data_IF_078453653583
#
_entry.id   IF_078453653583
#
_cell.length_a   1.000
_cell.length_b   1.000
_cell.length_c   1.000
_cell.angle_alpha   90.00
_cell.angle_beta   90.00
_cell.angle_gamma   90.00
#
_symmetry.space_group_name_H-M   'P 1'
#
loop_
_entity.id
_entity.type
_entity.pdbx_description
1 polymer ?
#
# COMPACT_ATOMS: atom_id res chain seq x y z
N UNK A 1 -2.26 8.34 2.85
CA UNK A 1 -1.42 8.73 2.05
C UNK A 1 -0.93 8.23 1.30
N UNK A 2 -1.34 9.05 -0.37
CA UNK A 2 -0.69 8.49 -1.07
C UNK A 2 0.46 9.56 -1.96
N UNK A 3 1.14 9.58 -3.47
CA UNK A 3 1.77 10.10 -4.13
C UNK A 3 0.80 10.74 -5.03
N UNK A 4 1.22 12.07 -5.29
CA UNK A 4 0.21 12.73 -6.45
C UNK A 4 0.52 12.43 -7.47
N UNK A 5 -0.82 12.50 -8.13
CA UNK A 5 -1.11 11.34 -9.54
C UNK A 5 -0.90 9.92 -9.75
N UNK A 6 -0.60 9.83 -8.38
CA UNK A 6 -0.85 7.89 -8.63
C UNK A 6 -2.35 7.84 -8.46
N UNK A 7 -2.31 6.28 -8.65
CA UNK A 7 -3.78 5.57 -8.54
C UNK A 7 -4.31 5.77 -7.14
N UNK A 8 -5.97 6.47 -7.44
CA UNK A 8 -6.51 6.65 -5.99
C UNK A 8 -7.94 5.62 -5.98
N UNK A 9 -8.20 4.94 -4.89
CA UNK A 9 -9.30 4.78 -4.26
C UNK A 9 -10.42 5.08 -5.20
N UNK A 10 -11.09 4.31 -5.79
CA UNK A 10 -12.37 4.32 -7.03
C UNK A 10 -12.18 4.83 -8.18
N UNK A 11 -11.21 5.69 -8.37
CA UNK A 11 -10.81 6.16 -9.74
C UNK A 11 -9.86 5.92 -10.82
N UNK A 12 -9.16 4.74 -9.56
CA UNK A 12 -8.30 3.74 -10.45
C UNK A 12 -8.64 2.61 -11.72
N UNK A 13 -10.06 2.79 -11.56
CA UNK A 13 -10.77 2.03 -12.51
C UNK A 13 -10.79 2.21 -13.95
N UNK A 14 -10.69 4.14 -13.86
CA UNK A 14 -10.74 5.25 -15.17
C UNK A 14 -9.58 5.66 -15.42
N UNK A 15 -8.68 6.28 -14.30
CA UNK A 15 -7.72 7.49 -14.43
C UNK A 15 -6.37 7.07 -15.17
N UNK A 16 -5.75 5.85 -15.06
CA UNK A 16 -4.27 4.90 -15.95
C UNK A 16 -5.17 4.18 -17.14
N UNK A 17 -6.57 3.76 -17.52
CA UNK A 17 -6.99 3.10 -18.52
C UNK A 17 -6.23 4.22 -20.01
N UNK A 18 -5.97 3.40 -21.01
CA UNK A 18 -5.47 3.74 -22.23
C UNK A 18 -6.70 4.80 -22.89
N UNK A 19 -8.05 4.65 -21.93
CA UNK A 19 -8.67 5.34 -22.28
C UNK A 19 -9.03 6.63 -22.03
N UNK A 20 -9.22 7.99 -22.43
CA UNK A 20 -9.69 9.21 -22.20
C UNK A 20 -11.09 9.05 -20.90
N UNK A 21 -10.73 9.82 -19.86
CA UNK A 21 -12.35 10.49 -19.35
C UNK A 21 -13.31 10.16 -20.33
N UNK A 22 -12.88 11.13 -21.62
CA UNK A 22 -14.07 11.62 -22.76
C UNK A 22 -14.90 10.60 -23.47
N UNK A 23 -13.95 9.43 -23.44
CA UNK A 23 -14.35 7.91 -23.80
C UNK A 23 -15.82 7.45 -23.58
N UNK A 24 -15.82 7.51 -22.00
CA UNK A 24 -17.02 7.13 -21.05
C UNK A 24 -18.17 8.00 -21.11
N UNK A 25 -18.16 9.29 -21.82
CA UNK A 25 -19.29 10.12 -22.28
C UNK A 25 -19.78 10.21 -23.19
N UNK A 26 -21.23 10.39 -23.45
CA UNK A 26 -22.31 10.26 -24.07
C UNK A 26 -22.95 11.72 -25.07
N UNK A 27 -23.60 12.38 -25.64
CA UNK A 27 -23.94 13.40 -25.75
C UNK A 27 -25.26 12.83 -25.62
N UNK A 28 -26.44 13.63 -25.15
CA UNK A 28 -27.77 13.09 -25.17
C UNK A 28 -28.51 14.90 -25.95
N UNK A 29 -28.82 14.06 -26.96
CA UNK A 29 -29.51 14.98 -28.10
C UNK A 29 -30.76 15.73 -27.13
N UNK A 30 -31.39 16.82 -26.83
CA UNK A 30 -32.65 17.79 -26.39
C UNK A 30 -33.68 17.51 -27.23
N UNK A 31 -34.48 16.95 -27.38
CA UNK A 31 -35.88 17.17 -28.34
C UNK A 31 -36.31 18.23 -28.22
N UNK A 32 -36.75 18.94 -26.88
CA UNK A 32 -37.34 20.06 -27.01
C UNK A 32 -36.49 21.52 -27.22
N UNK A 33 -35.34 21.69 -26.92
CA UNK A 33 -34.03 22.92 -27.21
C UNK A 33 -32.92 22.58 -27.77
N UNK A 34 -32.33 22.94 -28.93
CA UNK A 34 -30.84 22.98 -29.38
C UNK A 34 -30.11 23.40 -28.22
N UNK A 35 -30.63 24.39 -27.60
CA UNK A 35 -28.96 24.73 -26.32
C UNK A 35 -29.27 23.79 -25.25
N UNK A 36 -29.78 23.02 -24.50
CA UNK A 36 -29.80 22.05 -23.73
C UNK A 36 -29.47 20.85 -23.86
N UNK A 37 -28.02 20.46 -24.29
CA UNK A 37 -27.55 19.52 -24.61
C UNK A 37 -26.98 19.14 -23.19
N UNK A 38 -27.30 17.71 -22.79
CA UNK A 38 -26.49 17.22 -21.73
C UNK A 38 -25.83 16.16 -22.14
N UNK A 39 -24.51 15.74 -21.64
CA UNK A 39 -23.77 14.52 -21.29
C UNK A 39 -24.17 13.48 -20.06
N UNK A 40 -24.19 12.50 -20.92
CA UNK A 40 -24.72 10.96 -20.16
C UNK A 40 -23.42 10.08 -20.02
N UNK A 41 -23.27 9.29 -19.01
CA UNK A 41 -22.50 7.77 -19.50
C UNK A 41 -23.17 7.26 -20.13
N UNK A 42 -21.95 6.29 -20.85
CA UNK A 42 -22.53 5.16 -21.80
C UNK A 42 -23.20 4.06 -20.85
N UNK A 43 -24.27 3.52 -21.54
CA UNK A 43 -25.22 2.14 -20.73
C UNK A 43 -24.47 1.20 -19.91
N UNK A 44 -22.93 0.72 -20.93
CA UNK A 44 -22.43 -0.35 -20.50
C UNK A 44 -21.23 0.22 -19.32
N UNK A 45 -20.66 1.49 -19.40
CA UNK A 45 -19.60 1.96 -18.54
C UNK A 45 -20.16 2.30 -17.29
N UNK A 46 -22.19 2.92 -17.27
CA UNK A 46 -22.96 2.88 -16.12
C UNK A 46 -22.98 2.14 -15.25
N UNK A 47 -23.08 0.75 -16.11
CA UNK A 47 -23.15 -0.62 -15.06
C UNK A 47 -21.97 -0.75 -14.42
N UNK A 48 -21.09 -0.97 -15.11
CA UNK A 48 -19.37 -1.00 -14.47
C UNK A 48 -19.28 0.02 -13.29
N UNK A 49 -19.47 1.24 -13.20
CA UNK A 49 -19.21 2.29 -12.85
C UNK A 49 -20.21 2.60 -11.69
N UNK A 50 -21.35 1.91 -11.65
CA UNK A 50 -22.17 2.43 -10.75
C UNK A 50 -22.03 1.66 -9.26
N UNK A 51 -20.99 0.20 -9.01
CA UNK A 51 -21.13 -0.12 -7.55
C UNK A 51 -20.02 0.57 -7.01
N UNK A 52 -19.07 1.32 -7.74
CA UNK A 52 -17.87 2.01 -7.99
C UNK A 52 -18.65 3.55 -7.17
N UNK A 53 -19.53 4.00 -7.81
CA UNK A 53 -19.63 5.24 -7.24
C UNK A 53 -20.91 5.04 -6.23
N UNK A 54 -22.02 4.57 -6.26
CA UNK A 54 -22.21 4.19 -4.66
C UNK A 54 -21.08 3.94 -3.59
N UNK A 55 -20.20 3.06 -3.69
CA UNK A 55 -19.24 3.03 -2.49
C UNK A 55 -18.63 4.67 -2.40
N UNK A 56 -18.14 4.83 -3.21
CA UNK A 56 -17.79 6.58 -3.04
C UNK A 56 -18.60 7.75 -2.64
N UNK A 57 -19.99 7.76 -3.14
CA UNK A 57 -20.48 7.98 -2.12
C UNK A 57 -20.86 7.96 -0.72
N UNK A 58 -20.91 6.60 -0.62
CA UNK A 58 -21.21 6.31 0.81
C UNK A 58 -19.93 6.93 1.39
N UNK A 59 -18.82 6.48 1.36
CA UNK A 59 -17.71 6.97 1.96
C UNK A 59 -17.57 8.30 2.20
N UNK A 60 -18.09 9.23 1.24
CA UNK A 60 -18.13 10.74 1.61
C UNK A 60 -19.35 10.79 2.72
N UNK A 61 -20.55 10.53 2.88
CA UNK A 61 -21.62 10.53 3.57
C UNK A 61 -21.14 10.37 4.81
N UNK A 62 -20.08 9.29 4.97
CA UNK A 62 -19.65 8.63 6.00
C UNK A 62 -18.40 8.84 6.91
N UNK A 63 -17.84 10.30 5.85
CA UNK A 63 -16.14 10.46 6.04
C UNK A 63 -15.49 9.38 6.67
N UNK A 64 -15.45 8.44 5.97
CA UNK A 64 -14.59 7.31 6.24
C UNK A 64 -13.37 6.99 5.51
N UNK A 65 -12.75 7.96 4.48
CA UNK A 65 -11.74 8.58 3.79
C UNK A 65 -11.48 9.68 4.17
N UNK A 66 -10.32 10.28 4.31
CA UNK A 66 -8.80 11.05 4.11
C UNK A 66 -8.10 10.95 3.30
N UNK A 67 -7.88 11.57 2.46
CA UNK A 67 -6.83 11.68 1.10
C UNK A 67 -5.37 12.48 1.39
N UNK A 68 -4.20 12.31 1.49
CA UNK A 68 -3.45 13.21 1.67
C UNK A 68 -2.25 12.80 1.08
N UNK A 69 -1.84 14.10 0.13
CA UNK A 69 -1.00 13.88 -1.05
C UNK A 69 0.06 14.12 -0.52
N UNK A 70 1.34 13.34 -1.01
CA UNK A 70 2.86 13.96 -1.42
C UNK A 70 3.01 13.61 -2.47
N UNK A 71 4.78 14.38 -2.55
CA UNK A 71 5.62 14.19 -3.57
C UNK A 71 6.75 13.87 -3.47
N UNK A 72 7.12 13.96 -2.57
CA UNK A 72 9.23 14.30 -1.95
C UNK A 72 9.30 13.31 -1.13
N UNK A 73 9.99 12.66 -0.98
CA UNK A 73 10.55 11.85 0.34
C UNK A 73 10.00 12.79 1.61
N UNK A 74 10.75 13.53 1.82
CA UNK A 74 10.75 14.92 2.84
C UNK A 74 9.15 15.19 3.55
N UNK A 75 8.76 15.26 2.48
CA UNK A 75 7.44 15.45 2.89
C UNK A 75 6.62 14.26 3.54
N UNK A 76 6.64 12.85 2.61
CA UNK A 76 6.43 11.84 3.09
C UNK A 76 6.47 11.47 4.59
N UNK A 77 7.65 11.33 5.00
CA UNK A 77 8.46 11.77 6.49
C UNK A 77 7.91 12.16 7.03
N UNK A 78 7.82 13.75 7.08
CA UNK A 78 7.16 14.72 7.63
C UNK A 78 5.54 14.12 8.21
N UNK A 79 4.79 14.08 6.87
CA UNK A 79 3.52 13.62 6.69
C UNK A 79 3.22 12.54 7.64
N UNK A 80 3.97 11.47 7.41
CA UNK A 80 4.07 10.04 8.01
C UNK A 80 4.17 10.09 9.83
N UNK A 81 5.26 11.03 10.12
CA UNK A 81 5.28 11.45 11.63
C UNK A 81 4.10 11.93 12.35
N UNK A 82 3.84 13.10 11.25
CA UNK A 82 2.68 13.97 11.96
C UNK A 82 1.06 13.51 12.42
N UNK A 83 0.57 12.25 11.15
CA UNK A 83 -0.37 11.25 11.34
C UNK A 83 -0.04 10.06 11.97
N UNK A 84 1.26 10.01 12.31
CA UNK A 84 1.48 8.87 13.47
C UNK A 84 1.10 9.28 14.80
N UNK A 85 1.50 10.89 15.22
CA UNK A 85 0.96 11.48 16.43
C UNK A 85 -0.30 11.14 16.62
N UNK A 86 -1.19 11.89 15.58
CA UNK A 86 -2.92 11.93 15.74
C UNK A 86 -3.24 10.03 16.62
N UNK A 87 -2.54 9.53 15.18
CA UNK A 87 -3.17 8.16 15.24
C UNK A 87 -2.81 7.29 16.33
N UNK A 88 -1.68 7.87 17.13
CA UNK A 88 -1.07 6.92 18.42
C UNK A 88 -2.40 7.17 19.61
N UNK A 89 -3.30 7.88 19.37
CA UNK A 89 -4.07 7.44 20.42
C UNK A 89 -5.64 6.75 19.85
N UNK A 90 -4.97 5.75 18.88
CA UNK A 90 -5.86 4.74 18.54
C UNK A 90 -5.07 3.49 19.08
N UNK A 91 -4.15 3.15 19.79
CA UNK A 91 -3.06 2.37 20.20
C UNK A 91 -3.73 1.24 19.01
N UNK A 92 -3.88 -0.03 20.13
CA UNK A 92 -3.99 -1.12 19.03
C UNK A 92 -5.21 -1.13 17.91
N UNK A 93 -6.19 -0.66 18.18
CA UNK A 93 -7.24 -0.27 17.53
C UNK A 93 -6.63 0.68 16.01
N UNK A 94 -5.61 1.36 15.96
CA UNK A 94 -4.73 1.97 14.39
C UNK A 94 -3.91 0.69 13.73
N UNK A 95 -3.95 0.54 12.57
CA UNK A 95 -3.24 0.36 11.76
C UNK A 95 -2.70 0.72 10.78
N UNK A 96 -1.16 0.35 10.76
CA UNK A 96 -0.24 1.39 9.62
C UNK A 96 -0.14 0.60 8.27
N UNK A 97 -0.39 0.28 7.30
CA UNK A 97 -0.56 -0.38 5.94
C UNK A 97 0.83 0.43 4.91
N UNK A 98 1.78 0.64 4.80
CA UNK A 98 3.07 0.63 4.44
C UNK A 98 3.04 0.31 3.38
N UNK A 99 2.31 0.70 2.25
CA UNK A 99 2.71 0.40 0.80
C UNK A 99 3.49 1.31 0.02
N UNK A 100 3.66 2.42 0.36
CA UNK A 100 4.37 3.20 -0.18
C UNK A 100 5.64 2.76 -0.51
N UNK A 101 6.39 2.97 -2.31
CA UNK A 101 7.67 2.74 -2.49
C UNK A 101 8.47 3.61 -2.04
N UNK A 102 9.19 3.93 -1.02
CA UNK A 102 9.65 4.93 0.05
C UNK A 102 11.55 5.00 -0.92
N UNK A 103 12.20 5.96 -1.20
CA UNK A 103 13.24 6.27 -1.80
C UNK A 103 14.08 5.69 -0.64
N UNK A 104 15.40 4.73 -0.90
CA UNK A 104 16.51 4.59 0.11
C UNK A 104 17.14 5.12 0.05
N UNK A 105 17.59 6.33 -0.84
CA UNK A 105 18.74 7.01 -1.24
C UNK A 105 17.80 8.75 -1.25
N UNK A 106 18.49 9.71 -0.98
CA UNK A 106 17.87 10.86 -0.95
C UNK A 106 19.06 12.23 -1.48
N UNK A 107 18.74 13.58 -2.00
CA UNK A 107 20.00 14.28 -2.02
C UNK A 107 19.37 15.37 -1.21
N UNK A 108 20.13 15.43 -0.23
CA UNK A 108 20.22 16.52 1.44
C UNK A 108 20.30 17.79 0.63
N UNK A 109 19.58 19.32 1.29
CA UNK A 109 19.07 20.43 0.47
C UNK A 109 20.69 21.34 0.22
N UNK A 110 21.17 20.95 0.74
CA UNK A 110 22.08 21.73 0.79
C UNK A 110 23.52 21.23 -0.13
N UNK A 111 23.22 19.95 -0.95
CA UNK A 111 23.88 19.28 -2.25
C UNK A 111 22.75 18.99 -3.53
N UNK A 112 21.51 19.81 -3.16
CA UNK A 112 21.05 20.20 -4.27
C UNK A 112 21.29 21.72 -5.22
N UNK A 113 21.68 20.76 -6.73
CA UNK A 113 22.09 22.00 -7.26
C UNK A 113 20.94 22.94 -7.64
N UNK A 114 20.60 24.48 -7.37
CA UNK A 114 19.56 25.43 -8.35
C UNK A 114 19.65 25.59 -9.28
N UNK A 115 20.25 24.96 -9.89
CA UNK A 115 19.87 24.47 -11.71
C UNK A 115 20.35 23.93 -12.21
N UNK A 116 19.82 23.34 -13.04
CA UNK A 116 19.65 22.61 -14.02
C UNK A 116 21.31 22.19 -14.19
N UNK A 117 21.77 20.97 -13.89
CA UNK A 117 23.02 20.28 -14.14
C UNK A 117 23.38 20.38 -15.55
N UNK A 118 24.33 21.11 -15.75
CA UNK A 118 24.53 20.94 -17.74
C UNK A 118 25.68 19.79 -18.17
N UNK A 119 25.12 19.55 -19.16
CA UNK A 119 25.76 18.00 -20.02
C UNK A 119 26.96 18.21 -20.41
N UNK A 120 28.10 18.89 -20.19
CA UNK A 120 28.91 19.46 -21.25
C UNK A 120 30.35 18.62 -20.82
N UNK A 121 30.54 17.81 -19.78
CA UNK A 121 31.35 17.49 -19.56
C UNK A 121 31.47 15.51 -19.65
N UNK A 122 30.88 15.08 -20.12
CA UNK A 122 30.63 14.21 -21.02
C UNK A 122 30.12 12.51 -20.04
N UNK A 123 30.51 12.98 -18.33
CA UNK A 123 29.93 12.18 -17.89
C UNK A 123 29.33 12.94 -16.69
N UNK A 124 27.98 12.06 -15.77
CA UNK A 124 26.92 12.74 -14.97
C UNK A 124 27.86 11.22 -13.53
N UNK A 125 27.61 12.04 -12.51
CA UNK A 125 27.88 11.43 -11.21
C UNK A 125 27.77 12.10 -10.42
N UNK A 126 26.09 11.47 -9.31
CA UNK A 126 25.32 11.59 -8.70
C UNK A 126 25.92 10.79 -7.38
N UNK A 127 26.31 11.64 -6.09
CA UNK A 127 26.47 11.00 -5.06
C UNK A 127 25.30 11.41 -4.12
N UNK A 128 24.56 10.97 -3.36
CA UNK A 128 23.51 10.89 -2.32
C UNK A 128 23.52 10.28 -0.85
N UNK A 129 22.55 10.40 -0.37
CA UNK A 129 22.88 10.02 0.95
C UNK A 129 21.83 8.91 1.16
N UNK A 130 22.22 8.37 2.59
CA UNK A 130 20.56 7.00 2.85
C UNK A 130 19.71 7.85 2.98
N UNK A 131 18.36 7.59 3.10
CA UNK A 131 17.32 7.79 3.86
C UNK A 131 17.42 7.24 5.35
N UNK A 132 17.04 8.23 6.02
CA UNK A 132 16.60 7.81 7.56
C UNK A 132 15.62 6.73 7.63
N UNK A 133 16.00 5.47 8.19
CA UNK A 133 14.88 4.00 8.92
C UNK A 133 13.81 4.45 9.42
N UNK A 134 12.86 5.10 8.89
CA UNK A 134 11.85 5.61 10.14
C UNK A 134 10.96 4.38 10.53
N UNK A 135 10.98 3.38 10.01
CA UNK A 135 10.37 1.82 10.82
C UNK A 135 10.61 2.33 12.00
N UNK A 136 11.85 1.95 12.68
CA UNK A 136 12.25 1.78 13.88
C UNK A 136 11.18 2.42 15.21
N UNK A 137 11.76 4.09 14.89
CA UNK A 137 11.20 4.62 15.81
C UNK A 137 9.75 4.56 15.56
N UNK A 138 8.81 4.37 14.19
CA UNK A 138 7.44 3.74 14.23
C UNK A 138 6.70 3.49 15.12
N UNK A 139 7.87 2.06 15.61
CA UNK A 139 7.29 0.96 16.04
C UNK A 139 7.44 1.11 17.74
N UNK A 140 8.92 2.00 17.85
CA UNK A 140 9.34 1.34 18.87
C UNK A 140 8.65 3.13 20.29
N UNK A 141 8.91 4.24 19.17
CA UNK A 141 7.72 5.30 19.94
C UNK A 141 7.23 5.96 19.53
N UNK A 142 6.63 5.96 18.41
CA UNK A 142 5.56 6.94 18.02
C UNK A 142 4.08 6.05 18.02
N UNK A 143 4.08 4.64 17.93
CA UNK A 143 2.96 4.00 18.06
C UNK A 143 3.42 2.55 18.63
N UNK A 144 4.01 2.17 19.63
CA UNK A 144 4.46 1.16 20.40
C UNK A 144 2.72 0.04 20.06
N UNK A 145 1.86 0.75 20.33
CA UNK A 145 0.36 -0.63 20.38
C UNK A 145 -0.27 -0.59 19.09
N UNK A 146 0.24 0.23 18.34
CA UNK A 146 -0.28 -0.28 16.94
C UNK A 146 0.01 -1.53 16.38
N UNK A 147 -1.01 -1.72 14.85
CA UNK A 147 -0.33 -2.99 14.11
C UNK A 147 -0.06 -2.11 12.88
N UNK A 148 1.36 -2.79 12.92
CA UNK A 148 2.40 -1.95 11.53
C UNK A 148 2.54 -3.21 10.59
N UNK A 149 2.21 -3.03 9.36
CA UNK A 149 2.50 -3.56 8.25
C UNK A 149 3.23 -3.16 7.54
N UNK A 150 4.14 -3.81 7.05
CA UNK A 150 5.57 -3.53 5.86
C UNK A 150 5.43 -3.82 4.59
N UNK A 151 5.43 -3.61 3.68
CA UNK A 151 5.86 -4.24 2.55
C UNK A 151 7.00 -4.56 2.01
N UNK A 152 7.80 -5.84 1.08
CA UNK A 152 8.84 -5.84 0.78
C UNK A 152 8.82 -6.50 -0.78
N UNK A 153 8.64 -5.39 -1.83
CA UNK A 153 9.07 -5.84 -2.95
C UNK A 153 10.29 -6.19 -3.66
N UNK A 154 10.41 -7.56 -3.96
CA UNK A 154 11.54 -7.70 -4.49
C UNK A 154 11.72 -8.55 -6.25
N UNK A 155 12.79 -8.50 -6.81
CA UNK A 155 12.88 -9.21 -8.24
C UNK A 155 13.10 -10.67 -8.03
N UNK A 156 13.72 -11.04 -7.57
CA UNK A 156 14.35 -12.45 -7.29
C UNK A 156 13.60 -13.15 -5.83
N UNK A 157 13.06 -14.21 -6.08
CA UNK A 157 12.47 -15.12 -4.92
C UNK A 157 13.34 -15.79 -3.96
N UNK A 158 14.23 -15.94 -4.42
CA UNK A 158 15.21 -16.51 -3.02
C UNK A 158 15.62 -15.47 -2.19
N UNK A 159 15.29 -13.59 -2.40
CA UNK A 159 15.90 -12.70 -1.22
C UNK A 159 14.89 -12.67 -0.63
N UNK A 160 13.41 -12.86 -1.03
CA UNK A 160 12.09 -12.09 -0.51
C UNK A 160 12.15 -12.58 0.79
N UNK A 161 11.55 -14.09 0.99
CA UNK A 161 11.85 -14.33 2.86
C UNK A 161 12.64 -14.05 3.48
N UNK A 162 13.90 -14.08 3.25
CA UNK A 162 15.15 -13.83 4.03
C UNK A 162 15.02 -11.94 4.34
N UNK A 163 14.86 -11.05 3.17
CA UNK A 163 14.53 -9.73 3.54
C UNK A 163 13.27 -9.37 4.41
N UNK A 164 12.55 -10.46 3.88
CA UNK A 164 11.11 -10.24 4.82
C UNK A 164 11.14 -10.04 6.33
N UNK A 165 12.22 -11.32 6.61
CA UNK A 165 12.35 -11.85 8.22
C UNK A 165 13.80 -10.79 8.25
N UNK A 166 14.44 -10.39 7.51
CA UNK A 166 15.49 -9.63 8.69
C UNK A 166 14.70 -7.90 8.68
N UNK A 167 13.64 -7.51 7.90
CA UNK A 167 13.24 -6.28 8.01
C UNK A 167 12.03 -6.53 9.71
N UNK A 168 11.29 -7.90 10.05
CA UNK A 168 10.96 -8.22 11.31
C UNK A 168 11.79 -8.01 12.17
N UNK A 169 12.84 -8.86 11.76
CA UNK A 169 14.11 -8.09 13.26
C UNK A 169 15.00 -7.04 13.52
N UNK A 170 14.64 -6.08 12.43
CA UNK A 170 15.11 -5.01 12.59
C UNK A 170 14.52 -4.20 13.22
N UNK A 171 13.31 -3.96 12.84
CA UNK A 171 11.96 -3.13 13.10
C UNK A 171 11.24 -3.67 14.36
N UNK A 172 11.07 -5.05 14.46
CA UNK A 172 9.92 -5.33 15.33
C UNK A 172 8.47 -5.15 15.45
N UNK A 173 8.17 -4.82 13.87
CA UNK A 173 6.66 -4.64 13.12
C UNK A 173 5.97 -5.98 13.52
N UNK A 174 4.66 -6.11 13.13
CA UNK A 174 3.92 -7.74 12.89
C UNK A 174 4.11 -8.29 12.11
N UNK A 175 3.78 -7.41 11.12
CA UNK A 175 3.85 -8.24 9.62
C UNK A 175 4.76 -7.29 8.08
N UNK A 176 5.22 -8.34 7.91
CA UNK A 176 5.63 -8.25 6.57
C UNK A 176 5.16 -8.99 5.20
N UNK A 177 4.17 -8.17 4.39
CA UNK A 177 3.40 -8.01 2.70
C UNK A 177 5.11 -8.38 2.11
N UNK A 178 5.22 -9.59 1.51
CA UNK A 178 6.40 -10.03 0.74
C UNK A 178 5.86 -10.28 -0.47
N UNK A 179 6.16 -9.87 -1.63
CA UNK A 179 5.62 -9.97 -3.13
C UNK A 179 6.61 -10.05 -4.26
N UNK A 180 6.77 -10.70 -5.24
CA UNK A 180 7.75 -10.70 -6.28
C UNK A 180 7.34 -9.97 -7.56
N UNK A 181 7.97 -8.89 -7.78
CA UNK A 181 7.35 -7.99 -9.06
C UNK A 181 6.48 -8.34 -10.13
N UNK A 182 7.03 -9.29 -10.57
CA UNK A 182 5.99 -9.87 -11.50
C UNK A 182 4.92 -10.65 -11.72
N UNK A 183 5.04 -11.07 -9.89
CA UNK A 183 3.36 -11.91 -9.38
C UNK A 183 2.61 -11.30 -8.31
N UNK A 184 3.45 -10.07 -7.96
CA UNK A 184 2.64 -9.30 -7.04
C UNK A 184 0.93 -8.90 -7.55
N UNK A 185 0.29 -9.36 -8.43
CA UNK A 185 -1.19 -9.10 -8.56
C UNK A 185 -1.74 -10.25 -8.39
N UNK A 186 -1.52 -11.71 -8.19
CA UNK A 186 -1.67 -13.03 -8.24
C UNK A 186 -1.16 -13.42 -7.11
N UNK A 187 -0.20 -13.07 -6.23
CA UNK A 187 0.08 -13.91 -5.13
C UNK A 187 1.16 -13.00 -4.04
N UNK A 188 1.21 -13.14 -2.73
CA UNK A 188 1.58 -12.78 -1.83
C UNK A 188 2.20 -13.53 -0.71
N UNK A 189 2.81 -13.32 0.16
CA UNK A 189 3.59 -13.96 1.23
C UNK A 189 3.15 -12.91 2.45
N UNK A 190 2.60 -13.64 3.64
CA UNK A 190 2.96 -12.86 5.39
C UNK A 190 3.91 -13.52 5.40
N UNK A 191 4.71 -12.45 6.22
CA UNK A 191 6.11 -13.17 7.30
C UNK A 191 5.32 -12.38 8.63
N UNK A 192 5.77 -12.87 9.43
CA UNK A 192 5.03 -12.92 10.79
C UNK A 192 6.06 -13.53 12.25
N UNK A 193 6.09 -12.96 12.69
CA UNK A 193 6.95 -13.47 14.22
C UNK A 193 6.20 -14.49 14.86
N UNK A 194 6.86 -15.72 14.83
CA UNK A 194 5.77 -16.88 16.00
C UNK A 194 5.76 -16.64 17.76
N UNK A 195 6.77 -15.73 18.01
CA UNK A 195 6.18 -15.00 19.24
C UNK A 195 6.01 -13.41 19.24
N UNK A 196 5.34 -12.95 19.76
CA UNK A 196 5.08 -11.54 20.29
C UNK A 196 6.37 -10.88 21.02
N UNK A 197 6.71 -11.78 21.18
CA UNK A 197 8.35 -11.29 22.03
C UNK A 197 9.49 -10.86 21.37
N UNK A 198 9.58 -10.44 20.03
CA UNK A 198 10.77 -10.43 19.23
C UNK A 198 10.36 -8.65 18.83
N UNK A 199 10.93 -8.03 20.03
CA UNK A 199 11.87 -6.64 20.13
C UNK A 199 12.72 -6.12 18.92
N UNK A 200 12.42 -5.47 18.18
CA UNK A 200 13.72 -4.72 17.43
C UNK A 200 15.10 -4.79 18.14
N UNK A 201 15.90 -5.08 17.18
CA UNK A 201 17.45 -4.95 17.37
C UNK A 201 17.84 -3.84 17.59
N UNK A 202 17.94 -3.67 19.37
CA UNK A 202 18.04 -2.35 19.89
C UNK A 202 19.72 -2.17 19.65
N UNK A 203 20.37 -3.04 19.07
CA UNK A 203 22.46 -3.07 18.31
C UNK A 203 22.22 -2.27 16.92
N UNK A 204 21.20 -2.18 16.84
CA UNK A 204 21.01 -2.10 14.85
C UNK A 204 20.83 -0.23 14.95
N UNK A 205 21.74 0.38 15.66
CA UNK A 205 21.65 1.92 15.21
C UNK A 205 21.90 2.26 13.66
N UNK A 206 21.00 2.94 12.91
CA UNK A 206 21.72 3.67 11.48
C UNK A 206 20.81 2.76 10.44
N UNK A 207 21.32 3.11 9.27
CA UNK A 207 20.79 2.97 7.75
C UNK A 207 21.54 1.65 7.09
N UNK A 208 22.21 1.04 8.14
CA UNK A 208 23.03 -0.60 7.89
C UNK A 208 21.74 -1.55 7.64
N UNK A 209 21.44 -2.19 6.64
CA UNK A 209 20.57 -3.35 6.57
C UNK A 209 21.50 -4.82 7.39
N UNK A 210 21.05 -4.95 8.49
CA UNK A 210 21.70 -5.87 8.94
C UNK A 210 22.55 -7.29 7.88
N UNK A 211 23.34 -7.99 7.92
CA UNK A 211 23.85 -9.10 6.98
C UNK A 211 22.33 -10.06 7.06
N UNK A 212 22.27 -10.57 5.92
CA UNK A 212 21.64 -11.94 5.86
C UNK A 212 22.24 -13.19 6.98
N UNK A 213 21.90 -12.99 7.90
CA UNK A 213 22.51 -13.98 8.97
C UNK A 213 21.20 -14.87 8.80
N UNK A 214 21.35 -16.17 9.06
CA UNK A 214 20.48 -17.19 9.19
C UNK A 214 19.81 -17.02 10.67
N UNK A 215 18.44 -16.13 10.32
CA UNK A 215 17.56 -15.68 11.21
C UNK A 215 17.06 -17.64 11.47
N UNK A 216 17.14 -18.00 12.64
CA UNK A 216 16.97 -19.20 12.89
C UNK A 216 15.05 -19.37 11.95
N UNK A 217 14.86 -20.51 11.38
CA UNK A 217 13.99 -20.43 9.88
C UNK A 217 12.47 -20.87 11.46
N UNK A 218 12.84 -21.31 12.66
CA UNK A 218 12.06 -21.62 13.88
C UNK A 218 11.50 -20.56 14.42
N UNK A 219 11.71 -19.04 13.57
CA UNK A 219 10.90 -17.79 14.21
C UNK A 219 10.05 -17.10 13.67
N UNK A 220 10.12 -17.36 12.62
CA UNK A 220 9.02 -16.85 11.83
C UNK A 220 8.14 -17.91 11.42
N UNK A 221 6.70 -17.35 10.80
CA UNK A 221 6.00 -18.03 10.27
C UNK A 221 5.20 -17.47 8.88
N UNK A 222 5.47 -18.23 7.83
CA UNK A 222 5.19 -18.14 6.34
C UNK A 222 3.67 -18.16 5.96
N UNK A 223 2.84 -17.35 5.58
CA UNK A 223 1.76 -17.49 4.93
C UNK A 223 1.60 -16.90 4.17
N UNK A 224 1.36 -17.69 2.75
CA UNK A 224 1.18 -17.71 0.93
C UNK A 224 -0.36 -17.25 0.94
N UNK A 225 -1.01 -16.27 0.00
CA UNK A 225 -1.72 -15.86 -0.48
C UNK A 225 -2.27 -15.61 -1.86
N UNK A 226 -2.58 -16.55 -2.13
CA UNK A 226 -2.62 -16.94 -3.86
C UNK A 226 -4.49 -16.69 -4.57
N UNK A 227 -4.33 -15.90 -5.62
CA UNK A 227 -5.56 -16.01 -6.24
C UNK A 227 -5.92 -16.66 -6.31
N UNK A 228 -5.11 -17.71 -7.11
CA UNK A 228 -6.08 -19.20 -7.75
C UNK A 228 -6.32 -20.15 -6.04
N UNK A 229 -6.12 -19.82 -5.13
CA UNK A 229 -6.51 -20.30 -3.85
C UNK A 229 -8.10 -20.05 -4.00
N UNK A 230 -8.50 -18.70 -4.29
CA UNK A 230 -10.03 -17.77 -4.75
C UNK A 230 -10.80 -19.19 -5.83
N UNK A 231 -10.74 -20.42 -5.17
CA UNK A 231 -12.10 -20.78 -5.99
C UNK A 231 -12.95 -21.96 -5.32
N UNK A 232 -14.71 -21.64 -5.28
CA UNK A 232 -15.20 -23.02 -4.92
C UNK A 232 -15.88 -23.09 -3.81
N UNK A 233 -16.61 -21.97 -3.10
CA UNK A 233 -16.82 -22.27 -1.68
C UNK A 233 -18.18 -20.91 -1.12
N UNK A 234 -19.47 -21.50 -2.05
CA UNK A 234 -20.65 -20.50 -1.34
C UNK A 234 -21.35 -19.85 -2.95
N UNK A 235 -21.44 -20.17 -4.22
CA UNK A 235 -22.28 -19.67 -5.43
C UNK A 235 -22.81 -21.47 -5.88
N UNK A 236 -24.12 -21.77 -5.88
CA UNK A 236 -24.69 -22.39 -7.00
C UNK A 236 -24.16 -22.35 -8.42
N UNK A 237 -24.26 -24.06 -8.52
CA UNK A 237 -23.60 -23.29 -10.65
C UNK A 237 -24.20 -22.93 -11.01
N UNK A 238 -23.93 -21.33 -11.77
CA UNK A 238 -24.14 -20.50 -12.54
C UNK A 238 -24.30 -19.35 -11.73
N UNK A 239 -23.93 -19.47 -11.18
CA UNK A 239 -23.58 -17.22 -10.51
C UNK A 239 -22.35 -17.16 -9.95
N UNK A 240 -21.17 -16.57 -11.00
CA UNK A 240 -20.01 -16.16 -10.46
C UNK A 240 -20.33 -14.77 -9.75
N UNK A 241 -19.87 -14.73 -8.57
CA UNK A 241 -19.87 -13.73 -7.68
C UNK A 241 -19.20 -12.99 -7.47
N UNK A 242 -19.06 -11.53 -7.95
CA UNK A 242 -17.98 -10.98 -8.53
C UNK A 242 -17.36 -9.96 -7.37
N UNK A 243 -16.08 -9.64 -7.83
CA UNK A 243 -14.98 -8.74 -6.99
C UNK A 243 -14.98 -7.74 -7.15
N UNK A 244 -14.63 -6.75 -6.42
CA UNK A 244 -14.59 -5.41 -6.35
C UNK A 244 -13.27 -4.55 -7.56
N UNK A 245 -13.08 -5.36 -8.29
CA UNK A 245 -11.99 -5.23 -9.40
C UNK A 245 -12.59 -4.78 -10.61
N UNK A 246 -11.50 -4.39 -11.56
CA UNK A 246 -12.45 -4.11 -12.46
C UNK A 246 -13.23 -5.05 -13.68
N UNK A 247 -14.50 -5.05 -14.18
CA UNK A 247 -15.45 -6.11 -14.91
C UNK A 247 -15.82 -7.20 -13.65
N UNK A 248 -15.60 -6.78 -12.47
CA UNK A 248 -16.04 -7.76 -11.52
C UNK A 248 -15.26 -9.20 -11.15
N UNK A 249 -13.57 -8.97 -11.84
CA UNK A 249 -12.83 -9.31 -11.15
C UNK A 249 -11.86 -9.73 -9.57
N UNK A 250 -11.87 -10.73 -8.98
CA UNK A 250 -11.37 -10.46 -8.04
C UNK A 250 -9.75 -10.38 -7.54
N UNK A 251 -9.68 -9.17 -6.79
CA UNK A 251 -8.26 -8.85 -6.65
C UNK A 251 -7.82 -9.69 -5.36
N UNK A 252 -6.40 -9.53 -5.62
CA UNK A 252 -5.38 -9.76 -4.38
C UNK A 252 -5.89 -9.71 -3.08
N UNK A 253 -6.12 -8.23 -3.29
CA UNK A 253 -6.02 -7.09 -1.96
C UNK A 253 -7.23 -7.76 -1.59
N UNK A 254 -8.28 -8.55 -1.84
CA UNK A 254 -9.39 -8.68 -1.39
C UNK A 254 -9.23 -9.61 -0.39
N UNK A 255 -7.96 -11.22 -0.13
CA UNK A 255 -7.66 -11.63 0.17
C UNK A 255 -6.48 -10.87 1.18
N UNK A 256 -6.19 -10.06 1.01
CA UNK A 256 -5.22 -9.38 1.82
C UNK A 256 -5.57 -8.91 2.77
N UNK A 257 -6.77 -7.99 2.18
CA UNK A 257 -7.51 -6.64 3.42
C UNK A 257 -8.58 -8.16 4.36
N UNK A 258 -8.89 -8.83 3.67
CA UNK A 258 -9.74 -9.79 4.36
C UNK A 258 -9.04 -10.61 6.15
N UNK A 259 -7.46 -11.13 5.48
CA UNK A 259 -6.36 -12.12 6.40
C UNK A 259 -5.70 -10.76 7.21
N UNK A 260 -5.70 -9.49 6.99
CA UNK A 260 -5.39 -8.29 7.43
C UNK A 260 -6.13 -8.27 8.43
N UNK A 261 -7.79 -7.83 8.23
CA UNK A 261 -8.74 -7.77 9.35
C UNK A 261 -8.90 -8.53 10.32
N UNK A 262 -8.78 -9.92 10.41
CA UNK A 262 -8.84 -11.25 10.92
C UNK A 262 -7.70 -10.59 11.95
N UNK A 263 -6.18 -10.67 11.70
CA UNK A 263 -5.16 -10.50 12.13
C UNK A 263 -5.09 -9.29 13.33
N UNK A 264 -5.65 -8.22 12.61
CA UNK A 264 -5.47 -6.69 13.58
C UNK A 264 -7.11 -7.25 15.02
N UNK A 265 -7.79 -7.79 13.91
CA UNK A 265 -8.47 -8.48 15.78
C UNK A 265 -8.23 -9.01 16.28
N UNK A 266 -6.86 -9.42 16.03
CA UNK A 266 -6.75 -10.62 17.34
C UNK A 266 -5.50 -9.72 17.91
N UNK A 267 -5.13 -9.20 17.22
CA UNK A 267 -4.04 -7.89 17.90
C UNK A 267 -5.18 -7.16 19.15
N UNK A 268 -5.92 -6.80 18.27
CA UNK A 268 -6.93 -5.77 19.28
C UNK A 268 -7.28 -6.80 20.53
N UNK A 269 -7.58 -7.80 20.57
CA UNK A 269 -7.98 -8.54 21.72
C UNK A 269 -6.95 -9.19 22.42
N UNK A 270 -5.87 -9.19 21.77
CA UNK A 270 -4.44 -9.73 22.98
C UNK A 270 -4.59 -8.69 23.94
N UNK A 271 -4.19 -9.26 25.29
CA UNK A 271 -4.03 -8.12 26.44
C UNK A 271 -3.01 -7.20 26.11
N UNK A 272 -2.43 -6.51 26.57
CA UNK A 272 -1.13 -5.11 26.71
C UNK A 272 -0.88 -5.89 27.65
N UNK A 273 1.03 -5.80 26.65
CA UNK A 273 2.00 -6.43 27.60
C UNK A 273 2.41 -5.61 28.62
#
# INVERSE_FOLDING_TARGET
>A
MHRQHSLRPFSRHYSHSRRSFLDFLSLVPSSTKPDEQSIAVSPSVAQELFPILQAYHKVQDEGTLLSIDFQTINEYLWLLRGVTDIMATLGRRGLFYLAAAVSDFFLPDEKIAEHKIQSGKGTLSLEMDQVPKVLKPLVQEWMPEGYIVSFKLETEAELLIPKARAALSRYGHQLVIGNELHRRKYEVVFVEPLSSTIRGDDSISGASTPPLERSRDDQFKETWLKLDDIQVGAAEAGVSVGGSGKDGEVEIEELIVKELVQRHQEWISAKPQ
#
